data_IF_663684699892
#
_entry.id   IF_663684699892
#
_cell.length_a   1.000
_cell.length_b   1.000
_cell.length_c   1.000
_cell.angle_alpha   90.00
_cell.angle_beta   90.00
_cell.angle_gamma   90.00
#
_symmetry.space_group_name_H-M   'P 1'
#
loop_
_entity.id
_entity.type
_entity.pdbx_description
1 polymer ?
#
# COMPACT_ATOMS: atom_id res chain seq x y z
N UNK A 1 -25.07 -47.67 -1.18
CA UNK A 1 -24.08 -46.92 -2.49
C UNK A 1 -23.36 -45.77 -1.58
N UNK A 2 -22.00 -45.43 -1.68
CA UNK A 2 -21.46 -44.86 -1.17
C UNK A 2 -21.73 -43.61 -1.84
N UNK A 3 -21.77 -42.57 -0.58
CA UNK A 3 -22.18 -40.63 -0.61
C UNK A 3 -21.00 -40.33 -1.18
N UNK A 4 -20.61 -39.80 -2.44
CA UNK A 4 -19.70 -39.22 -2.92
C UNK A 4 -19.47 -38.01 -1.97
N UNK A 5 -18.38 -37.77 -1.41
CA UNK A 5 -18.11 -36.23 -0.63
C UNK A 5 -17.47 -35.56 -1.91
N UNK A 6 -18.60 -35.01 -2.16
CA UNK A 6 -18.11 -33.95 -3.09
C UNK A 6 -17.08 -32.57 -2.46
N UNK A 7 -16.01 -32.15 -2.64
CA UNK A 7 -14.93 -31.77 -2.22
C UNK A 7 -15.84 -30.47 -2.10
N UNK A 8 -15.71 -29.70 -1.21
CA UNK A 8 -16.45 -28.92 -0.99
C UNK A 8 -15.86 -27.27 -1.61
N UNK A 9 -16.44 -27.24 -2.87
CA UNK A 9 -15.74 -25.63 -3.19
C UNK A 9 -15.52 -24.94 -2.77
N UNK A 10 -14.70 -24.06 -3.32
CA UNK A 10 -13.92 -23.47 -2.08
C UNK A 10 -14.57 -22.06 -0.97
N UNK A 11 -13.87 -22.52 -0.16
CA UNK A 11 -14.53 -21.38 0.91
C UNK A 11 -14.68 -19.95 0.85
N UNK A 12 -15.92 -19.78 1.35
CA UNK A 12 -16.09 -18.20 0.98
C UNK A 12 -15.69 -17.12 1.09
N UNK A 13 -15.91 -15.78 0.58
CA UNK A 13 -15.44 -14.34 0.43
C UNK A 13 -14.82 -14.10 2.06
N UNK A 14 -13.19 -13.85 2.20
CA UNK A 14 -12.22 -13.69 3.46
C UNK A 14 -12.89 -12.25 3.69
N UNK A 15 -13.66 -11.92 4.41
CA UNK A 15 -14.65 -11.05 5.27
C UNK A 15 -13.19 -10.14 5.97
N UNK A 16 -11.80 -10.51 6.55
CA UNK A 16 -10.98 -10.04 7.47
C UNK A 16 -10.31 -9.52 6.57
N UNK A 17 -9.92 -9.84 5.09
CA UNK A 17 -9.14 -9.32 4.63
C UNK A 17 -9.61 -7.91 3.88
N UNK A 18 -10.96 -7.84 3.73
CA UNK A 18 -11.69 -6.61 3.42
C UNK A 18 -11.40 -5.50 4.52
N UNK A 19 -11.81 -6.18 5.69
CA UNK A 19 -11.96 -5.21 7.13
C UNK A 19 -10.17 -4.91 7.34
N UNK A 20 -9.18 -5.67 7.36
CA UNK A 20 -7.59 -5.15 7.66
C UNK A 20 -7.60 -3.86 6.13
N UNK A 21 -8.10 -4.03 5.02
CA UNK A 21 -7.63 -3.28 4.22
C UNK A 21 -8.20 -2.34 4.47
N UNK A 22 -9.85 -2.41 4.95
CA UNK A 22 -10.60 -0.99 5.74
C UNK A 22 -9.73 -0.36 6.62
N UNK A 23 -9.43 -0.96 7.56
CA UNK A 23 -8.63 -0.70 8.67
C UNK A 23 -7.55 0.36 8.45
N UNK A 24 -6.44 -0.13 7.14
CA UNK A 24 -5.69 0.85 7.05
C UNK A 24 -6.04 1.80 5.95
N UNK A 25 -7.25 1.90 5.12
CA UNK A 25 -7.51 3.14 4.42
C UNK A 25 -8.24 3.98 5.67
N UNK A 26 -8.96 3.68 6.36
CA UNK A 26 -8.97 4.40 7.84
C UNK A 26 -7.60 5.07 8.56
N UNK A 27 -7.02 4.15 8.92
CA UNK A 27 -5.81 5.32 9.40
C UNK A 27 -5.24 6.23 8.12
N UNK A 28 -5.30 5.75 7.20
CA UNK A 28 -4.18 6.81 6.32
C UNK A 28 -5.28 8.11 6.03
N UNK A 29 -6.43 7.80 6.54
CA UNK A 29 -7.66 9.22 6.04
C UNK A 29 -7.14 10.03 7.29
N UNK A 30 -6.94 9.24 8.25
CA UNK A 30 -6.68 9.94 9.70
C UNK A 30 -4.87 11.05 9.92
N UNK A 31 -4.20 9.92 9.28
CA UNK A 31 -3.01 10.43 8.87
C UNK A 31 -2.92 11.61 8.27
N UNK A 32 -3.38 11.97 6.95
CA UNK A 32 -3.16 12.93 6.27
C UNK A 32 -4.58 14.03 6.46
N UNK A 33 -5.49 13.79 7.43
CA UNK A 33 -6.18 14.59 8.03
C UNK A 33 -5.28 15.45 9.10
N UNK A 34 -4.88 14.59 9.90
CA UNK A 34 -3.78 15.16 10.93
C UNK A 34 -2.78 16.13 10.12
N UNK A 35 -2.20 15.51 9.25
CA UNK A 35 -0.98 16.52 8.24
C UNK A 35 -1.24 17.27 8.15
N UNK A 36 -2.48 17.52 6.87
CA UNK A 36 -3.39 18.56 6.10
C UNK A 36 -3.87 19.83 7.47
N UNK A 37 -4.55 19.55 8.64
CA UNK A 37 -4.50 20.36 10.09
C UNK A 37 -4.13 20.92 10.20
N UNK A 38 -2.86 19.92 10.58
CA UNK A 38 -1.48 20.77 11.56
C UNK A 38 -0.82 21.65 10.70
N UNK A 39 0.26 21.08 9.80
CA UNK A 39 1.02 21.67 8.57
C UNK A 39 0.09 22.91 7.57
N UNK A 40 -1.13 22.70 6.97
CA UNK A 40 -1.75 23.31 6.51
C UNK A 40 -2.17 24.35 7.16
N UNK A 41 -3.61 24.11 7.56
CA UNK A 41 -4.27 24.95 8.38
C UNK A 41 -2.93 25.55 9.99
N UNK A 42 -2.22 25.17 10.53
CA UNK A 42 -1.16 25.83 11.24
C UNK A 42 -1.81 25.11 12.73
N UNK A 43 -2.51 24.40 12.74
CA UNK A 43 -2.95 23.67 14.04
C UNK A 43 -2.01 23.17 15.12
N UNK A 44 -1.51 23.16 16.05
CA UNK A 44 -0.83 22.32 16.93
C UNK A 44 -0.90 21.04 17.38
N UNK A 45 -2.38 20.70 17.69
CA UNK A 45 -3.10 19.83 17.83
C UNK A 45 -3.25 18.75 16.78
N UNK A 46 -3.46 19.71 15.64
CA UNK A 46 -2.98 18.35 14.08
C UNK A 46 -1.27 18.20 13.86
N UNK A 47 -0.48 18.74 14.58
CA UNK A 47 0.83 18.80 14.33
C UNK A 47 1.11 17.58 15.70
N UNK A 48 0.98 17.48 16.94
CA UNK A 48 1.17 16.36 17.82
C UNK A 48 0.72 15.35 17.13
N UNK A 49 -0.85 15.27 17.08
CA UNK A 49 -1.32 13.90 16.33
C UNK A 49 -0.59 13.24 15.20
N UNK A 50 -0.59 14.23 14.20
CA UNK A 50 0.30 13.88 12.97
C UNK A 50 1.71 12.91 13.57
N UNK A 51 2.67 13.49 14.75
CA UNK A 51 4.05 13.37 14.67
C UNK A 51 4.24 11.86 15.72
N UNK A 52 2.54 11.92 16.55
CA UNK A 52 1.95 10.67 17.02
C UNK A 52 1.57 9.80 16.43
N UNK A 53 0.99 9.98 15.29
CA UNK A 53 0.65 8.78 14.10
C UNK A 53 1.65 8.59 13.45
N UNK A 54 2.54 9.54 13.07
CA UNK A 54 4.06 8.71 12.17
C UNK A 54 4.80 7.75 12.14
N UNK A 55 5.22 6.57 12.99
CA UNK A 55 5.50 5.96 13.30
C UNK A 55 4.64 4.55 12.93
N UNK A 56 2.95 4.77 12.92
CA UNK A 56 2.33 3.55 12.40
C UNK A 56 2.20 3.69 11.12
N UNK A 57 2.37 4.92 10.36
CA UNK A 57 2.38 5.05 8.67
C UNK A 57 2.60 3.54 8.12
N UNK A 58 4.31 3.47 8.14
CA UNK A 58 4.71 1.99 7.27
C UNK A 58 3.81 1.02 8.02
N UNK A 59 3.12 0.61 8.70
CA UNK A 59 2.77 -0.48 9.84
C UNK A 59 1.27 -0.90 8.63
N UNK A 60 0.43 0.80 8.91
CA UNK A 60 -1.19 -0.12 7.93
C UNK A 60 -0.51 0.08 6.27
N UNK A 61 0.35 1.22 5.71
CA UNK A 61 0.85 1.14 4.34
C UNK A 61 1.36 -0.38 4.15
N UNK A 62 2.28 -1.00 4.66
CA UNK A 62 2.58 -2.27 4.38
C UNK A 62 1.16 -3.57 4.90
N UNK A 63 0.83 -3.28 5.96
CA UNK A 63 -0.51 -4.09 5.61
C UNK A 63 -1.89 -4.28 4.52
N UNK A 64 -1.80 -2.72 3.86
CA UNK A 64 -2.37 -2.57 2.83
C UNK A 64 -1.87 -3.25 1.80
N UNK A 65 -0.29 -3.31 1.34
CA UNK A 65 0.74 -3.89 0.46
C UNK A 65 0.32 -4.86 0.41
N UNK A 66 0.76 -5.67 1.57
CA UNK A 66 0.28 -7.08 1.75
C UNK A 66 -0.76 -8.17 1.71
N UNK A 67 -1.86 -7.17 1.91
CA UNK A 67 -3.18 -7.87 1.31
C UNK A 67 -3.54 -7.29 -0.05
N UNK A 68 -3.07 -6.84 -0.62
CA UNK A 68 -2.99 -6.45 -1.82
C UNK A 68 -2.57 -7.57 -2.65
N UNK A 69 -1.33 -7.96 -2.54
CA UNK A 69 -0.53 -8.96 -2.40
C UNK A 69 -1.41 -10.00 -2.39
N UNK A 70 -1.69 -10.85 -1.59
CA UNK A 70 -2.42 -11.87 -1.46
C UNK A 70 -4.20 -11.89 -1.96
N UNK A 71 -4.92 -10.62 -2.70
CA UNK A 71 -6.41 -10.77 -3.38
C UNK A 71 -5.06 -11.08 -4.74
N UNK A 72 -4.19 -10.09 -5.25
CA UNK A 72 -3.48 -10.45 -6.48
C UNK A 72 -3.10 -11.87 -7.21
N UNK A 73 -2.93 -12.60 -5.43
CA UNK A 73 -2.67 -14.56 -5.50
C UNK A 73 -4.25 -15.16 -6.00
N UNK A 74 -5.17 -14.41 -5.44
CA UNK A 74 -6.57 -15.20 -6.14
C UNK A 74 -7.50 -14.49 -7.28
N UNK A 75 -6.97 -13.58 -7.88
CA UNK A 75 -7.41 -12.98 -8.77
C UNK A 75 -6.76 -13.61 -10.45
N UNK A 76 -7.12 -13.71 -11.14
CA UNK A 76 -6.86 -14.58 -12.72
C UNK A 76 -6.69 -13.18 -13.54
N UNK A 77 -7.38 -11.96 -12.99
CA UNK A 77 -6.85 -10.56 -14.54
C UNK A 77 -6.48 -9.83 -13.87
N UNK A 78 -5.20 -10.44 -13.23
CA UNK A 78 -3.94 -9.29 -12.78
C UNK A 78 -3.62 -7.68 -13.66
N UNK A 79 -3.40 -8.91 -14.73
CA UNK A 79 -2.74 -7.66 -15.95
C UNK A 79 -3.71 -6.51 -16.56
N UNK A 80 -5.72 -6.87 -16.60
CA UNK A 80 -5.99 -5.77 -16.53
C UNK A 80 -6.43 -5.35 -15.55
N UNK A 81 -6.50 -5.46 -14.55
CA UNK A 81 -6.41 -4.42 -13.36
C UNK A 81 -5.58 -3.62 -12.69
N UNK A 82 -3.97 -3.98 -13.17
CA UNK A 82 -3.07 -3.75 -12.88
C UNK A 82 -2.79 -2.42 -14.05
N UNK A 83 -3.23 -2.83 -15.34
CA UNK A 83 -3.02 -1.65 -16.52
C UNK A 83 -4.33 -0.14 -15.84
N UNK A 84 -5.81 -0.91 -15.67
CA UNK A 84 -6.65 0.27 -15.60
C UNK A 84 -6.17 0.65 -14.21
N UNK A 85 -5.49 0.40 -13.11
CA UNK A 85 -4.74 1.00 -12.12
C UNK A 85 -4.12 2.00 -12.21
N UNK A 86 -3.20 1.43 -13.40
CA UNK A 86 -1.89 2.20 -13.77
C UNK A 86 -2.58 3.43 -14.74
N UNK A 87 -3.73 3.18 -15.40
CA UNK A 87 -4.47 4.65 -15.82
C UNK A 87 -4.68 5.38 -15.26
N UNK A 88 -5.53 4.71 -13.76
CA UNK A 88 -5.89 5.66 -12.34
C UNK A 88 -4.43 6.66 -12.35
N UNK A 89 -3.91 5.85 -11.61
CA UNK A 89 -1.92 6.28 -10.89
C UNK A 89 -2.15 7.94 -11.50
N UNK A 90 -1.66 7.49 -13.34
CA UNK A 90 -1.13 8.29 -13.89
C UNK A 90 -2.06 9.59 -14.48
N UNK A 91 -3.17 9.72 -14.26
CA UNK A 91 -4.39 10.25 -14.16
C UNK A 91 -4.27 11.33 -12.61
N UNK A 92 -3.73 10.89 -11.60
CA UNK A 92 -3.48 11.33 -10.25
C UNK A 92 -2.49 12.36 -10.63
N UNK A 93 -0.79 12.06 -10.97
CA UNK A 93 -0.16 12.45 -11.60
C UNK A 93 -0.64 13.96 -12.26
N UNK A 94 -1.63 13.27 -13.13
CA UNK A 94 -1.68 14.85 -14.21
C UNK A 94 -2.30 15.68 -13.20
N UNK A 95 -3.29 15.39 -12.83
CA UNK A 95 -4.61 16.42 -12.07
C UNK A 95 -3.96 17.08 -10.96
N UNK A 96 -2.29 16.21 -10.08
CA UNK A 96 -1.95 17.05 -8.91
C UNK A 96 -0.67 17.51 -9.77
N UNK A 97 -0.12 17.32 -10.72
CA UNK A 97 0.98 18.23 -12.02
C UNK A 97 0.40 19.50 -12.03
N UNK A 98 -1.05 19.56 -12.39
CA UNK A 98 -1.91 20.81 -12.74
C UNK A 98 -2.32 21.50 -11.76
N UNK A 99 -3.13 20.97 -10.95
CA UNK A 99 -3.73 21.69 -10.04
C UNK A 99 -3.02 21.70 -8.97
N UNK A 100 -2.13 21.31 -8.18
CA UNK A 100 -1.64 21.24 -6.75
C UNK A 100 0.27 20.58 -7.15
N UNK A 101 0.80 21.32 -7.94
CA UNK A 101 2.37 21.42 -8.29
C UNK A 101 3.70 21.38 -7.59
N UNK A 102 3.21 21.82 -6.17
CA UNK A 102 3.82 21.63 -5.09
C UNK A 102 3.85 20.34 -3.99
N UNK A 103 2.68 19.43 -4.44
CA UNK A 103 2.18 18.03 -4.19
C UNK A 103 2.03 17.17 -5.07
N UNK A 104 2.77 16.86 -6.09
CA UNK A 104 2.93 16.22 -7.46
C UNK A 104 3.15 14.68 -6.95
N UNK A 105 2.46 14.03 -7.55
CA UNK A 105 2.11 12.29 -6.72
C UNK A 105 3.19 11.65 -8.57
N UNK A 106 4.45 11.66 -8.23
CA UNK A 106 5.28 11.48 -9.33
C UNK A 106 5.37 9.84 -9.37
N UNK A 107 5.46 9.27 -8.42
CA UNK A 107 5.57 7.61 -8.22
C UNK A 107 4.91 7.43 -6.31
N UNK A 108 3.79 7.31 -6.79
CA UNK A 108 3.24 6.95 -5.04
C UNK A 108 2.40 5.31 -5.12
N UNK A 109 2.12 5.31 -4.31
CA UNK A 109 1.57 3.51 -4.18
C UNK A 109 0.48 3.17 -5.00
N UNK A 110 -0.26 3.91 -5.76
CA UNK A 110 -1.00 3.16 -6.73
C UNK A 110 -0.18 3.04 -8.52
N UNK A 111 1.30 3.50 -8.06
CA UNK A 111 2.12 3.55 -9.06
C UNK A 111 2.61 2.42 -9.41
N UNK A 112 2.99 1.95 -7.86
CA UNK A 112 3.60 1.07 -7.12
C UNK A 112 2.56 -0.54 -7.03
N UNK A 113 1.70 -0.14 -6.75
CA UNK A 113 0.59 -1.45 -7.06
C UNK A 113 0.01 -1.88 -8.23
N UNK A 114 0.09 -0.79 -9.17
CA UNK A 114 -0.24 -1.51 -10.83
C UNK A 114 1.10 -1.68 -11.01
N UNK A 115 2.12 -1.70 -10.79
CA UNK A 115 3.55 -2.33 -11.28
C UNK A 115 3.44 -3.79 -11.19
N UNK A 116 3.45 -3.47 -9.42
CA UNK A 116 3.20 -5.31 -8.82
C UNK A 116 2.09 -5.99 -9.66
N UNK A 117 1.24 -5.69 -10.09
CA UNK A 117 -0.07 -6.44 -10.08
C UNK A 117 -0.01 -6.79 -11.72
N UNK A 118 0.75 -5.97 -12.07
CA UNK A 118 1.00 -6.00 -14.10
C UNK A 118 2.49 -7.34 -13.51
N UNK A 119 3.64 -7.18 -12.97
CA UNK A 119 4.50 -7.74 -12.66
C UNK A 119 4.05 -8.84 -12.29
N UNK A 120 3.22 -9.27 -11.38
CA UNK A 120 2.81 -10.45 -10.91
C UNK A 120 1.56 -10.68 -11.98
N UNK A 121 0.81 -10.16 -12.80
CA UNK A 121 0.40 -11.26 -13.63
C UNK A 121 0.88 -11.94 -14.78
N UNK A 122 2.47 -11.54 -14.80
CA UNK A 122 3.50 -12.46 -15.58
C UNK A 122 3.66 -13.43 -15.10
N UNK A 123 4.27 -13.20 -13.64
CA UNK A 123 4.55 -14.16 -12.97
C UNK A 123 4.16 -15.41 -12.60
N UNK A 124 2.29 -15.18 -12.35
CA UNK A 124 1.33 -16.03 -12.04
C UNK A 124 1.91 -17.45 -12.48
N UNK A 125 2.01 -18.03 -13.78
CA UNK A 125 2.21 -18.91 -13.89
C UNK A 125 3.36 -19.87 -13.60
N UNK A 126 4.43 -19.18 -13.42
CA UNK A 126 5.83 -19.84 -12.74
C UNK A 126 5.30 -19.68 -11.28
N UNK A 127 4.70 -18.38 -10.55
CA UNK A 127 4.63 -18.95 -9.30
C UNK A 127 3.77 -19.70 -8.73
N UNK A 128 2.89 -20.44 -9.51
CA UNK A 128 1.90 -21.67 -9.43
C UNK A 128 2.50 -22.61 -9.61
N UNK A 129 3.30 -22.90 -9.97
CA UNK A 129 4.08 -24.12 -10.44
C UNK A 129 4.79 -24.35 -9.12
N UNK A 130 5.13 -23.58 -8.01
CA UNK A 130 5.60 -23.83 -6.37
C UNK A 130 4.74 -23.81 -5.29
N UNK A 131 4.92 -24.78 -4.64
CA UNK A 131 4.00 -25.27 -3.36
C UNK A 131 4.21 -24.22 -2.26
N UNK A 132 3.22 -23.57 -1.80
CA UNK A 132 3.52 -22.83 -0.15
C UNK A 132 4.72 -23.50 0.36
N UNK A 133 5.33 -22.19 0.83
CA UNK A 133 6.33 -22.78 1.94
C UNK A 133 6.33 -21.26 2.66
N UNK A 134 6.81 -21.49 3.86
CA UNK A 134 6.46 -20.15 4.82
C UNK A 134 8.56 -19.50 4.98
N UNK A 135 9.26 -20.47 4.34
CA UNK A 135 10.31 -19.88 4.18
C UNK A 135 10.79 -18.83 3.20
N UNK A 136 9.90 -19.01 1.88
CA UNK A 136 9.40 -17.87 0.91
C UNK A 136 8.79 -16.77 1.34
N UNK A 137 8.21 -16.26 2.67
CA UNK A 137 7.64 -15.67 3.55
C UNK A 137 8.33 -14.70 4.08
N UNK A 138 9.15 -15.89 4.80
CA UNK A 138 10.08 -15.31 5.79
C UNK A 138 11.73 -14.49 4.81
N UNK A 139 11.67 -15.35 3.88
CA UNK A 139 12.73 -14.74 2.88
C UNK A 139 12.35 -12.75 2.52
N UNK A 140 11.09 -12.78 1.98
CA UNK A 140 10.46 -11.71 1.59
C UNK A 140 10.63 -10.65 2.44
N UNK A 141 10.47 -11.12 4.09
CA UNK A 141 10.40 -10.24 4.90
C UNK A 141 12.07 -9.70 5.08
N UNK A 142 12.83 -10.85 4.97
CA UNK A 142 14.14 -10.66 5.64
C UNK A 142 15.26 -9.53 4.24
N UNK A 143 14.34 -9.78 3.13
CA UNK A 143 14.78 -8.76 1.92
C UNK A 143 13.97 -7.51 1.86
N UNK A 144 13.02 -7.43 2.61
CA UNK A 144 12.23 -6.32 2.94
C UNK A 144 13.06 -5.80 3.66
N UNK A 145 13.48 -5.68 5.21
CA UNK A 145 14.21 -5.56 5.98
C UNK A 145 15.97 -4.77 5.65
N UNK A 146 16.19 -6.00 4.83
CA UNK A 146 17.78 -5.48 4.08
C UNK A 146 17.86 -4.44 3.41
N UNK A 147 16.56 -4.37 2.31
CA UNK A 147 16.33 -3.56 1.19
C UNK A 147 15.54 -1.95 1.92
N UNK A 148 15.42 -2.27 2.96
CA UNK A 148 14.30 -0.62 3.85
C UNK A 148 15.40 0.34 3.24
N UNK A 149 16.63 0.58 3.56
CA UNK A 149 17.69 1.24 3.54
C UNK A 149 17.66 1.73 2.27
N UNK A 150 17.56 1.10 0.98
CA UNK A 150 17.39 1.71 -0.31
C UNK A 150 17.05 3.35 -0.80
N UNK A 151 16.00 3.74 -0.39
CA UNK A 151 15.71 4.72 -0.72
C UNK A 151 16.09 5.72 -0.02
N UNK A 152 17.25 5.48 0.80
CA UNK A 152 18.25 6.02 2.01
C UNK A 152 19.82 6.01 1.66
N UNK A 153 19.81 5.46 0.53
CA UNK A 153 21.70 4.93 0.30
C UNK A 153 22.38 3.86 0.89
N UNK A 154 21.85 3.25 1.55
CA UNK A 154 22.53 1.87 2.26
C UNK A 154 21.27 0.22 2.05
N UNK A 155 22.43 -0.55 2.16
CA UNK A 155 21.55 -1.77 2.18
C UNK A 155 22.15 -2.29 3.61
N UNK A 156 20.91 -2.73 4.38
CA UNK A 156 21.02 -3.40 6.04
C UNK A 156 20.39 -3.18 6.70
N UNK A 157 20.53 -3.30 8.13
CA UNK A 157 19.95 -3.05 8.91
C UNK A 157 19.85 -1.74 9.68
N UNK A 158 20.61 -0.63 9.60
CA UNK A 158 20.20 0.90 9.44
C UNK A 158 21.19 1.68 9.22
N UNK A 159 21.49 2.93 9.20
CA UNK A 159 22.60 3.69 9.42
C UNK A 159 23.95 3.52 9.85
N UNK A 160 25.16 3.43 9.58
CA UNK A 160 26.42 2.50 10.30
C UNK A 160 26.33 0.97 10.48
N UNK A 161 25.68 -0.01 10.20
CA UNK A 161 25.54 -1.15 10.07
C UNK A 161 25.24 -1.93 8.79
N UNK A 162 24.84 -0.87 7.45
CA UNK A 162 24.69 -1.32 6.44
C UNK A 162 25.35 -1.08 5.41
N UNK A 163 25.43 -1.68 4.25
CA UNK A 163 26.57 -1.14 3.00
C UNK A 163 26.59 -0.09 1.91
N UNK A 164 27.08 0.58 2.42
CA UNK A 164 26.53 1.66 1.33
C UNK A 164 26.52 1.62 -0.15
N UNK A 165 25.01 2.47 -1.14
CA UNK A 165 25.44 1.84 -2.43
C UNK A 165 25.73 2.80 -2.93
N UNK A 166 26.58 2.33 -4.04
CA UNK A 166 27.16 3.33 -5.34
C UNK A 166 26.24 4.72 -5.39
N UNK A 167 26.70 5.96 -5.15
CA UNK A 167 26.14 7.19 -5.53
C UNK A 167 25.28 7.28 -7.28
N UNK A 168 26.02 6.87 -7.88
CA UNK A 168 25.80 6.57 -9.35
C UNK A 168 24.52 6.15 -9.49
N UNK A 169 23.47 5.27 -8.95
CA UNK A 169 22.60 5.10 -8.50
C UNK A 169 21.38 6.48 -8.62
N UNK A 170 21.89 7.30 -7.64
CA UNK A 170 20.72 8.22 -7.93
C UNK A 170 21.47 9.19 -8.28
N UNK A 171 22.11 9.38 -9.59
CA UNK A 171 22.29 10.23 -9.97
C UNK A 171 21.27 10.41 -11.09
N UNK A 172 20.47 9.59 -11.36
CA UNK A 172 19.45 9.59 -12.52
C UNK A 172 18.23 9.42 -11.77
N UNK A 173 17.05 10.80 -11.99
CA UNK A 173 15.95 10.45 -11.40
C UNK A 173 14.84 9.85 -11.64
N UNK A 174 15.32 9.08 -13.18
CA UNK A 174 14.30 7.74 -13.59
C UNK A 174 14.57 6.70 -12.85
N UNK A 175 15.61 6.48 -12.15
CA UNK A 175 15.45 5.20 -11.39
C UNK A 175 14.54 5.52 -9.67
N UNK A 176 14.26 6.80 -9.68
CA UNK A 176 13.36 6.66 -8.18
C UNK A 176 12.26 5.47 -8.04
N UNK A 177 11.39 4.98 -9.28
CA UNK A 177 10.24 4.23 -8.69
C UNK A 177 11.38 2.86 -8.55
N UNK A 178 12.54 2.58 -9.17
CA UNK A 178 13.29 1.30 -8.70
C UNK A 178 13.37 1.89 -6.89
N UNK A 179 13.41 2.78 -6.18
CA UNK A 179 13.97 2.90 -4.73
C UNK A 179 15.41 3.57 -4.71
N UNK A 180 15.86 4.51 -5.86
CA UNK A 180 16.89 5.41 -6.27
C UNK A 180 16.58 6.76 -6.73
N UNK A 181 15.72 7.66 -5.71
CA UNK A 181 15.64 9.16 -6.17
C UNK A 181 16.54 10.06 -6.10
N UNK A 182 16.72 10.31 -7.67
CA UNK A 182 17.96 11.35 -7.66
C UNK A 182 17.45 12.71 -7.87
N UNK A 183 18.51 13.33 -7.51
CA UNK A 183 18.48 14.99 -7.62
C UNK A 183 16.91 15.33 -8.51
N UNK A 184 16.36 16.65 -7.71
CA UNK A 184 14.74 16.92 -8.51
C UNK A 184 13.56 15.71 -8.79
N UNK A 185 13.87 14.57 -8.38
CA UNK A 185 13.10 13.76 -7.81
C UNK A 185 12.38 14.36 -6.93
N UNK A 186 10.86 14.68 -7.03
CA UNK A 186 9.92 14.61 -5.88
C UNK A 186 8.76 14.17 -5.99
N UNK A 187 7.93 13.52 -5.01
CA UNK A 187 6.53 12.89 -5.03
C UNK A 187 5.81 13.05 -3.48
N UNK A 188 5.06 13.58 -2.94
CA UNK A 188 4.30 13.52 -1.89
C UNK A 188 3.87 12.15 -1.61
N UNK A 189 3.73 11.46 -2.63
CA UNK A 189 3.13 10.01 -2.22
C UNK A 189 4.28 9.43 -2.89
N UNK A 190 5.54 8.31 -1.95
CA UNK A 190 6.72 7.81 -2.48
C UNK A 190 6.75 6.35 -2.31
N UNK A 191 6.37 5.37 -2.87
CA UNK A 191 6.61 4.00 -2.17
C UNK A 191 7.11 3.43 -3.93
N UNK A 192 8.63 3.33 -3.49
CA UNK A 192 9.13 2.77 -4.41
C UNK A 192 9.05 1.19 -4.48
N UNK A 193 9.59 0.81 -5.42
CA UNK A 193 9.15 -0.86 -5.83
C UNK A 193 10.13 -1.44 -5.10
N UNK A 194 11.64 -1.29 -4.50
CA UNK A 194 12.27 -1.32 -3.19
C UNK A 194 12.71 -0.65 -2.18
N UNK A 195 12.02 -0.77 -0.61
CA UNK A 195 11.75 -2.21 -1.02
C UNK A 195 10.79 -2.97 -1.06
N UNK A 196 9.63 -1.96 -1.06
CA UNK A 196 8.16 -2.49 -1.16
C UNK A 196 7.46 -3.75 -1.21
N UNK A 197 8.05 -3.97 -2.85
CA UNK A 197 7.68 -5.45 -4.09
C UNK A 197 8.31 -6.55 -2.76
N UNK A 198 8.84 -6.73 -2.13
CA UNK A 198 9.21 -7.94 -1.10
C UNK A 198 7.78 -8.18 -0.31
N UNK A 199 7.30 -7.18 0.60
CA UNK A 199 5.79 -7.22 1.28
C UNK A 199 4.85 -7.40 0.35
N UNK A 200 4.33 -7.26 -0.85
CA UNK A 200 3.49 -7.36 -2.11
C UNK A 200 4.32 -8.80 -1.75
N UNK A 201 5.20 -9.36 -2.67
CA UNK A 201 5.54 -10.68 -3.18
C UNK A 201 5.46 -11.35 -1.79
N UNK A 202 5.38 -11.12 -0.63
CA UNK A 202 5.21 -12.26 0.87
C UNK A 202 3.55 -12.44 0.82
N UNK A 203 2.82 -11.33 0.38
CA UNK A 203 1.23 -11.56 0.37
C UNK A 203 0.97 -12.37 -0.65
N UNK A 204 1.67 -12.32 -1.47
CA UNK A 204 1.23 -13.48 -3.17
C UNK A 204 1.88 -15.00 -2.85
N UNK A 205 2.49 -14.93 -1.89
CA UNK A 205 2.72 -16.39 -1.06
C UNK A 205 1.56 -17.19 -0.38
N UNK A 206 1.44 -15.64 0.90
CA UNK A 206 0.31 -16.27 1.45
C UNK A 206 -1.14 -16.63 1.14
N UNK A 207 -1.45 -15.80 -0.33
CA UNK A 207 -2.47 -15.66 -1.13
C UNK A 207 -2.66 -17.51 -1.52
N UNK A 208 -1.62 -18.43 -1.70
CA UNK A 208 -1.58 -20.04 -1.64
C UNK A 208 -2.57 -20.51 -0.79
N UNK A 209 -2.14 -20.12 0.76
CA UNK A 209 -3.07 -20.63 1.42
C UNK A 209 -4.55 -19.89 1.74
N UNK A 210 -5.01 -18.93 1.15
CA UNK A 210 -5.76 -18.16 1.20
C UNK A 210 -6.59 -19.10 0.39
N UNK A 211 -6.30 -19.61 -1.44
CA UNK A 211 -6.90 -19.75 -2.30
C UNK A 211 -7.31 -21.17 -2.03
N UNK A 212 -6.24 -22.35 -1.34
CA UNK A 212 -6.43 -23.47 -0.16
C UNK A 212 -7.43 -23.45 0.43
N UNK A 213 -7.77 -22.43 0.66
CA UNK A 213 -9.02 -22.26 1.83
C UNK A 213 -8.25 -21.99 3.16
N UNK A 214 -7.21 -22.37 3.69
CA UNK A 214 -6.23 -22.68 4.80
C UNK A 214 -5.75 -21.17 5.48
N UNK A 215 -7.38 -20.38 5.83
CA UNK A 215 -6.93 -19.57 6.34
C UNK A 215 -8.04 -20.09 7.59
N UNK A 216 -7.88 -19.25 9.17
CA UNK A 216 -8.56 -19.52 10.34
C UNK A 216 -10.57 -19.41 10.01
N UNK A 217 -11.37 -19.71 10.80
CA UNK A 217 -13.05 -20.00 10.47
C UNK A 217 -12.75 -18.44 10.35
N UNK A 218 -12.40 -17.74 11.39
CA UNK A 218 -12.29 -15.97 11.63
C UNK A 218 -12.54 -15.33 10.70
N UNK A 219 -11.62 -15.67 9.93
CA UNK A 219 -11.39 -14.83 8.62
C UNK A 219 -12.50 -15.06 7.47
N UNK A 220 -13.57 -15.95 7.33
CA UNK A 220 -14.46 -16.10 7.03
C UNK A 220 -15.90 -15.50 7.37
N UNK A 221 -15.94 -15.00 8.60
CA UNK A 221 -17.27 -14.27 9.46
C UNK A 221 -16.70 -12.74 9.04
N UNK A 222 -18.08 -12.36 9.50
CA UNK A 222 -17.59 -10.27 9.02
C UNK A 222 -17.12 -10.28 10.87
N UNK A 223 -16.77 -9.90 11.05
CA UNK A 223 -15.98 -9.18 12.61
C UNK A 223 -16.74 -8.14 12.45
N UNK A 224 -15.93 -7.25 11.74
CA UNK A 224 -16.67 -6.02 11.86
C UNK A 224 -16.58 -5.25 10.49
N UNK A 225 -18.07 -4.99 10.20
CA UNK A 225 -19.02 -5.10 8.86
C UNK A 225 -18.84 -3.18 8.43
N UNK A 226 -18.15 -2.78 8.93
CA UNK A 226 -17.85 -1.02 8.96
C UNK A 226 -16.78 -0.79 8.18
N UNK A 227 -15.47 -1.64 8.49
CA UNK A 227 -14.56 -1.85 8.21
C UNK A 227 -14.39 -2.77 6.84
N UNK A 228 -14.85 -3.40 6.40
CA UNK A 228 -15.45 -3.89 5.67
C UNK A 228 -15.99 -3.20 4.55
N UNK A 229 -16.58 -2.32 4.47
CA UNK A 229 -17.26 -1.65 3.51
C UNK A 229 -16.22 -0.69 3.47
N UNK A 230 -15.07 -0.05 4.30
CA UNK A 230 -13.86 0.85 4.13
C UNK A 230 -13.08 -0.26 2.79
N UNK A 231 -12.93 -1.30 3.07
CA UNK A 231 -12.51 -2.13 2.51
C UNK A 231 -12.86 -2.31 1.20
N UNK A 232 -13.91 -2.50 0.36
CA UNK A 232 -14.47 -2.80 -0.47
C UNK A 232 -14.62 -1.44 -1.26
N UNK A 233 -14.59 -0.11 -0.93
CA UNK A 233 -14.37 1.01 -1.23
C UNK A 233 -12.87 1.79 -1.11
N UNK A 234 -11.76 0.62 -0.89
CA UNK A 234 -10.54 1.05 -0.70
C UNK A 234 -10.12 2.40 -1.59
N UNK A 235 -10.02 1.98 -3.30
CA UNK A 235 -9.92 2.70 -3.90
C UNK A 235 -10.25 4.08 -4.29
N UNK A 236 -11.62 4.64 -3.92
CA UNK A 236 -12.41 5.50 -4.12
C UNK A 236 -12.14 6.59 -3.25
N UNK A 237 -12.35 5.39 -1.80
CA UNK A 237 -11.92 6.17 -0.86
C UNK A 237 -10.27 6.62 -0.91
N UNK A 238 -9.16 6.00 -1.08
CA UNK A 238 -8.06 6.73 -1.62
C UNK A 238 -7.95 7.82 -2.56
N UNK A 239 -8.82 8.12 -3.26
CA UNK A 239 -8.42 8.81 -4.65
C UNK A 239 -9.62 10.24 -4.18
N UNK A 240 -10.26 10.14 -3.03
CA UNK A 240 -11.11 11.58 -2.79
C UNK A 240 -10.94 12.07 -1.24
N UNK A 241 -9.95 11.12 -0.61
CA UNK A 241 -9.76 11.39 0.83
C UNK A 241 -9.12 12.59 0.79
N UNK A 242 -7.85 12.90 0.09
CA UNK A 242 -7.01 14.29 -0.11
C UNK A 242 -7.86 15.29 -0.50
N UNK A 243 -8.43 15.43 -1.28
CA UNK A 243 -9.13 16.71 -1.91
C UNK A 243 -10.59 16.89 -1.04
N UNK A 244 -11.32 15.77 -0.35
CA UNK A 244 -12.17 15.98 0.81
C UNK A 244 -11.55 16.17 2.21
N UNK A 245 -10.40 16.10 2.63
CA UNK A 245 -9.80 16.45 3.74
C UNK A 245 -10.00 17.93 3.04
N UNK A 246 -8.74 18.43 2.15
CA UNK A 246 -8.72 19.93 2.06
C UNK A 246 -9.81 20.78 2.01
N UNK A 247 -11.19 20.10 1.32
CA UNK A 247 -12.26 20.73 1.36
C UNK A 247 -12.98 21.09 2.40
N UNK A 248 -12.79 19.73 3.42
CA UNK A 248 -13.64 20.33 4.92
C UNK A 248 -12.80 20.98 6.25
N UNK A 249 -11.23 21.28 5.86
CA UNK A 249 -10.56 22.41 6.64
C UNK A 249 -10.63 23.38 6.05
N UNK A 250 -10.97 23.77 4.74
CA UNK A 250 -11.28 25.07 4.12
C UNK A 250 -12.66 25.70 4.62
N UNK A 251 -13.59 24.88 4.95
CA UNK A 251 -14.99 25.14 5.60
C UNK A 251 -14.96 25.17 6.84
N UNK A 252 -14.19 24.66 7.65
CA UNK A 252 -13.86 24.41 9.02
C UNK A 252 -12.98 26.06 9.31
N UNK A 253 -12.08 26.22 8.57
CA UNK A 253 -11.47 27.40 8.76
C UNK A 253 -11.85 28.76 9.68
N UNK A 254 -13.15 29.15 8.77
CA UNK A 254 -14.03 30.25 9.48
C UNK A 254 -13.88 30.26 11.16
N UNK A 255 -13.93 28.98 11.57
CA UNK A 255 -15.04 28.84 12.99
C UNK A 255 -13.43 28.75 13.80
N UNK A 256 -12.17 28.22 13.35
CA UNK A 256 -10.76 28.49 14.18
C UNK A 256 -10.74 29.06 15.15
N UNK A 257 -11.14 30.58 14.88
CA UNK A 257 -11.12 31.49 16.18
C UNK A 257 -11.68 31.28 17.47
N UNK A 258 -12.84 30.15 16.96
CA UNK A 258 -14.04 29.78 18.39
C UNK A 258 -13.37 28.73 18.84
N UNK A 259 -12.42 27.78 18.54
CA UNK A 259 -12.37 26.34 19.17
C UNK A 259 -10.66 26.23 19.09
N UNK A 260 -9.85 27.21 19.62
CA UNK A 260 -8.98 27.67 20.29
C UNK A 260 -9.10 27.85 21.59
#
# INVERSE_FOLDING_TARGET
>A
MPESITAPNGRGRIHLMDELRGFAVFCMVFYHGFYTFGYLFGNNIGVYFFNFFMPAEPFFAGMFLFISGIASYLTHSNLRRGTKLLAVALGVTLVTRIFVPEDVITFGVLHFLAVCMILFGFLKPYADRFRFSWIAVIACFALYFLTRGVPRGFLGCGPGFGIPLPGGLYTFAWLAPLGFPGPGFESSDYFPVLPWIFVFAAGTFVGKLAKAGRFPEIAYRPQVPILSWFGRHALVLYLFHQPVIYGLCLLLKPLAPYLS
#
